data_IF_424974079720
#
_entry.id   IF_424974079720
#
_cell.length_a   1.000
_cell.length_b   1.000
_cell.length_c   1.000
_cell.angle_alpha   90.00
_cell.angle_beta   90.00
_cell.angle_gamma   90.00
#
_symmetry.space_group_name_H-M   'P 1'
#
loop_
_entity.id
_entity.type
_entity.pdbx_description
1 polymer ?
#
# COMPACT_ATOMS: atom_id res chain seq x y z
N UNK A 1 -13.39 -82.26 75.07
CA UNK A 1 -12.19 -82.63 75.24
C UNK A 1 -11.19 -81.35 75.53
N UNK A 2 -10.83 -80.96 76.41
CA UNK A 2 -9.92 -79.57 76.78
C UNK A 2 -8.88 -79.52 76.30
N UNK A 3 -8.79 -78.52 75.05
CA UNK A 3 -7.36 -78.12 74.59
C UNK A 3 -5.89 -77.64 75.38
N UNK A 4 -5.50 -78.71 75.46
CA UNK A 4 -4.26 -78.05 76.54
C UNK A 4 -3.75 -77.13 76.06
N UNK A 5 -3.19 -76.21 77.17
CA UNK A 5 -2.57 -74.81 76.81
C UNK A 5 -1.36 -74.93 76.08
N UNK A 6 -0.44 -76.15 75.83
CA UNK A 6 0.99 -76.19 74.62
C UNK A 6 0.29 -75.97 73.48
N UNK A 7 -0.80 -76.30 72.85
CA UNK A 7 -1.49 -76.00 71.29
C UNK A 7 -1.64 -74.84 70.83
N UNK A 8 -1.89 -74.57 71.86
CA UNK A 8 -2.34 -72.34 71.70
C UNK A 8 -1.02 -71.86 71.30
N UNK A 9 0.01 -72.34 72.02
CA UNK A 9 1.45 -71.47 72.71
C UNK A 9 2.44 -71.71 71.09
N UNK A 10 2.02 -72.65 70.38
CA UNK A 10 2.55 -73.68 69.02
C UNK A 10 2.10 -72.53 68.35
N UNK A 11 0.32 -72.67 68.02
CA UNK A 11 0.17 -72.25 66.77
C UNK A 11 0.32 -70.58 66.92
N UNK A 12 0.34 -69.81 68.29
CA UNK A 12 0.34 -68.44 67.72
C UNK A 12 1.43 -68.06 67.58
N UNK A 13 2.83 -68.96 67.83
CA UNK A 13 4.02 -69.05 67.30
C UNK A 13 4.47 -68.88 65.65
N UNK A 14 3.72 -69.91 65.25
CA UNK A 14 3.76 -69.97 63.55
C UNK A 14 2.82 -69.09 63.36
N UNK A 15 1.79 -68.45 63.96
CA UNK A 15 1.40 -67.54 62.93
C UNK A 15 2.05 -66.04 62.91
N UNK A 16 2.31 -66.06 64.17
CA UNK A 16 3.56 -64.86 64.33
C UNK A 16 4.97 -64.51 63.23
N UNK A 17 5.58 -65.99 63.33
CA UNK A 17 6.30 -66.18 62.13
C UNK A 17 5.81 -65.87 60.69
N UNK A 18 4.75 -67.01 60.27
CA UNK A 18 4.33 -66.39 59.40
C UNK A 18 3.69 -65.08 58.89
N UNK A 19 3.28 -64.18 59.44
CA UNK A 19 2.84 -62.54 59.70
C UNK A 19 4.14 -61.81 59.12
N UNK A 20 4.99 -62.28 59.96
CA UNK A 20 6.80 -61.61 59.64
C UNK A 20 7.18 -61.95 58.55
N UNK A 21 7.14 -63.37 57.91
CA UNK A 21 7.79 -63.55 56.58
C UNK A 21 6.71 -62.27 55.65
N UNK A 22 5.33 -62.75 55.64
CA UNK A 22 4.96 -61.87 54.31
C UNK A 22 5.06 -60.40 54.75
N UNK A 23 4.83 -60.09 55.83
CA UNK A 23 5.66 -58.34 56.06
C UNK A 23 6.53 -58.01 55.75
N UNK A 24 8.28 -59.05 55.90
CA UNK A 24 9.05 -58.87 55.04
C UNK A 24 8.93 -58.74 53.58
N UNK A 25 8.48 -60.15 53.27
CA UNK A 25 8.16 -60.26 51.90
C UNK A 25 7.54 -58.85 50.69
N UNK A 26 6.42 -58.40 51.95
CA UNK A 26 5.48 -56.70 51.36
C UNK A 26 6.56 -55.84 51.58
N UNK A 27 7.27 -56.18 52.31
CA UNK A 27 8.28 -54.80 52.80
C UNK A 27 9.24 -54.41 51.31
N UNK A 28 9.89 -55.88 51.38
CA UNK A 28 11.11 -56.03 50.46
C UNK A 28 10.90 -56.09 49.25
N UNK A 29 9.66 -56.65 48.51
CA UNK A 29 9.13 -56.70 46.84
C UNK A 29 8.32 -55.25 46.77
N UNK A 30 7.42 -54.49 47.66
CA UNK A 30 7.29 -53.15 47.96
C UNK A 30 8.09 -51.72 47.93
N UNK A 31 9.45 -52.06 48.33
CA UNK A 31 10.07 -51.38 48.87
C UNK A 31 11.29 -51.68 47.41
N UNK A 32 11.72 -52.42 46.92
CA UNK A 32 12.44 -53.26 45.67
C UNK A 32 11.24 -52.26 44.45
N UNK A 33 10.27 -52.02 44.28
CA UNK A 33 9.64 -51.82 43.29
C UNK A 33 9.44 -50.47 43.13
N UNK A 34 9.27 -49.68 44.19
CA UNK A 34 9.55 -48.53 45.26
C UNK A 34 11.00 -47.28 44.02
N UNK A 35 11.57 -48.28 44.45
CA UNK A 35 13.50 -48.21 43.54
C UNK A 35 13.77 -48.13 42.46
N UNK A 36 12.77 -49.23 42.15
CA UNK A 36 13.69 -49.34 40.64
C UNK A 36 12.86 -49.15 39.56
N UNK A 37 13.31 -48.03 38.82
CA UNK A 37 13.42 -47.44 37.83
C UNK A 37 13.56 -48.37 36.49
N UNK A 38 13.07 -48.20 35.82
CA UNK A 38 12.68 -48.62 34.44
C UNK A 38 12.78 -47.61 33.19
N UNK A 39 13.83 -47.17 32.64
CA UNK A 39 13.63 -46.31 30.99
C UNK A 39 12.93 -46.80 29.84
N UNK A 40 12.21 -45.96 29.68
CA UNK A 40 11.42 -46.54 28.67
C UNK A 40 11.72 -45.99 27.70
N UNK A 41 11.56 -46.13 26.48
CA UNK A 41 11.30 -45.87 25.10
C UNK A 41 10.78 -45.67 24.24
N UNK A 42 9.88 -44.35 23.20
CA UNK A 42 9.15 -44.05 22.87
C UNK A 42 9.81 -44.63 21.33
N UNK A 43 9.49 -45.63 20.37
CA UNK A 43 10.09 -46.15 19.30
C UNK A 43 9.23 -45.18 18.14
N UNK A 44 9.49 -44.92 17.44
CA UNK A 44 8.89 -44.04 16.53
C UNK A 44 9.48 -43.97 14.75
N UNK A 45 9.25 -44.38 13.82
CA UNK A 45 9.90 -44.34 12.48
C UNK A 45 9.83 -43.11 11.76
N UNK A 46 10.80 -42.26 10.80
CA UNK A 46 11.14 -41.51 9.97
C UNK A 46 11.95 -41.17 9.29
N UNK A 47 12.50 -40.52 8.62
CA UNK A 47 13.11 -39.49 7.50
C UNK A 47 13.91 -38.48 7.49
N UNK A 48 15.29 -38.53 7.23
CA UNK A 48 15.99 -37.61 7.19
C UNK A 48 15.77 -36.53 6.35
N UNK A 49 15.62 -34.99 6.85
CA UNK A 49 15.03 -34.15 6.00
C UNK A 49 15.64 -32.93 6.36
N UNK A 50 16.34 -32.34 5.24
CA UNK A 50 16.92 -30.99 5.72
C UNK A 50 16.23 -29.87 5.98
N UNK A 51 16.88 -29.56 6.98
CA UNK A 51 16.03 -27.83 7.49
C UNK A 51 16.19 -26.75 6.63
N UNK A 52 16.63 -26.37 5.51
CA UNK A 52 16.87 -24.95 4.87
C UNK A 52 15.32 -25.25 4.07
N UNK A 53 14.82 -24.03 4.67
CA UNK A 53 13.42 -23.82 3.54
C UNK A 53 13.89 -23.06 2.13
N UNK A 54 13.72 -23.50 0.97
CA UNK A 54 13.82 -23.48 0.06
C UNK A 54 13.48 -21.92 -0.48
N UNK A 55 14.00 -20.70 -0.54
CA UNK A 55 13.55 -19.04 -0.91
C UNK A 55 13.17 -19.40 -2.30
N UNK A 56 12.16 -18.73 -2.41
CA UNK A 56 11.28 -18.05 -3.48
C UNK A 56 11.77 -16.99 -4.07
N UNK A 57 12.50 -16.73 -5.05
CA UNK A 57 13.00 -15.78 -5.86
C UNK A 57 11.69 -15.10 -7.01
N UNK A 58 10.61 -13.96 -6.73
CA UNK A 58 9.93 -14.17 -7.12
C UNK A 58 10.10 -12.19 -8.08
N UNK A 59 9.15 -12.11 -9.09
CA UNK A 59 9.31 -10.59 -9.62
C UNK A 59 7.75 -10.09 -9.54
N UNK A 60 7.98 -8.63 -8.63
CA UNK A 60 6.48 -8.19 -8.02
C UNK A 60 5.90 -7.93 -9.82
N UNK A 61 6.29 -6.96 -10.27
CA UNK A 61 5.69 -6.89 -11.32
C UNK A 61 5.52 -7.64 -12.64
N UNK A 62 6.27 -8.79 -12.75
CA UNK A 62 5.87 -9.57 -14.03
C UNK A 62 6.83 -8.88 -15.16
N UNK A 63 6.46 -9.48 -16.03
CA UNK A 63 7.15 -8.91 -17.36
C UNK A 63 7.37 -10.09 -18.45
N UNK A 64 8.60 -9.97 -19.54
CA UNK A 64 8.43 -10.82 -20.60
C UNK A 64 10.23 -11.11 -20.00
N UNK A 65 10.49 -12.41 -20.07
CA UNK A 65 12.13 -12.64 -20.18
C UNK A 65 12.58 -12.22 -21.21
N UNK A 66 13.84 -11.43 -21.09
CA UNK A 66 14.38 -11.08 -22.46
C UNK A 66 15.85 -12.24 -22.04
N UNK A 67 16.86 -12.10 -21.17
CA UNK A 67 17.53 -13.08 -20.86
C UNK A 67 17.62 -13.52 -19.45
N UNK A 68 17.78 -15.32 -20.10
CA UNK A 68 17.80 -16.10 -18.84
C UNK A 68 19.96 -16.30 -18.40
N UNK A 69 19.95 -15.68 -17.41
CA UNK A 69 22.06 -16.07 -16.95
C UNK A 69 22.06 -17.30 -16.35
N UNK A 70 20.89 -18.32 -15.74
CA UNK A 70 21.53 -19.42 -14.76
C UNK A 70 20.33 -20.58 -15.47
N UNK A 71 21.31 -21.52 -15.22
CA UNK A 71 20.39 -23.07 -15.61
C UNK A 71 20.65 -23.54 -14.69
N UNK A 72 19.35 -25.19 -14.47
CA UNK A 72 19.20 -25.45 -12.99
C UNK A 72 20.75 -26.55 -12.87
N UNK A 73 20.86 -26.17 -11.41
CA UNK A 73 22.23 -26.81 -11.02
C UNK A 73 23.39 -25.65 -10.96
N UNK A 74 23.35 -24.71 -11.11
CA UNK A 74 24.16 -23.57 -11.53
C UNK A 74 24.29 -22.98 -9.86
N UNK A 75 25.26 -22.89 -9.49
CA UNK A 75 25.58 -21.84 -8.09
C UNK A 75 25.50 -20.39 -8.42
N UNK A 76 24.86 -20.19 -7.76
CA UNK A 76 24.18 -18.49 -7.65
C UNK A 76 24.50 -17.90 -6.58
N UNK A 77 25.58 -16.43 -6.31
CA UNK A 77 25.54 -16.09 -5.16
C UNK A 77 24.82 -14.76 -5.30
N UNK A 78 24.29 -14.33 -3.77
CA UNK A 78 23.29 -13.33 -3.63
C UNK A 78 24.25 -12.21 -4.39
N UNK A 79 22.64 -11.45 -5.05
CA UNK A 79 22.95 -10.22 -5.67
C UNK A 79 22.63 -10.50 -7.39
N UNK A 80 23.39 -12.06 -8.20
CA UNK A 80 23.61 -12.22 -8.82
C UNK A 80 22.80 -12.12 -9.87
N UNK A 81 22.22 -11.62 -11.35
CA UNK A 81 21.29 -11.60 -11.74
C UNK A 81 20.80 -12.55 -12.65
N UNK A 82 19.57 -13.14 -12.42
CA UNK A 82 18.99 -14.30 -12.96
C UNK A 82 18.72 -14.72 -13.77
N UNK A 83 17.53 -13.35 -13.82
CA UNK A 83 17.00 -13.16 -15.17
C UNK A 83 16.60 -11.53 -15.09
N UNK A 84 17.07 -10.96 -16.75
CA UNK A 84 16.74 -9.59 -17.08
C UNK A 84 15.22 -9.93 -17.85
N UNK A 85 14.49 -8.99 -17.59
CA UNK A 85 13.23 -8.50 -18.77
C UNK A 85 13.65 -7.61 -19.55
N UNK A 86 12.46 -8.07 -20.66
CA UNK A 86 12.42 -7.22 -21.57
C UNK A 86 12.22 -5.64 -21.41
N UNK A 87 13.51 -4.46 -21.60
CA UNK A 87 13.04 -3.48 -21.47
C UNK A 87 12.14 -2.66 -22.31
N UNK A 88 12.06 -3.29 -23.70
CA UNK A 88 11.27 -2.44 -25.04
C UNK A 88 10.29 -2.19 -24.67
N UNK A 89 8.97 -2.56 -24.05
CA UNK A 89 8.20 -1.95 -23.72
C UNK A 89 8.16 -1.60 -22.43
N UNK A 90 8.70 -0.94 -21.04
CA UNK A 90 8.40 -0.77 -20.64
C UNK A 90 9.78 0.81 -20.20
N UNK A 91 10.17 0.57 -21.65
CA UNK A 91 11.50 1.94 -21.65
C UNK A 91 10.30 2.85 -22.81
N UNK A 92 9.83 2.06 -23.60
CA UNK A 92 8.37 2.71 -24.86
C UNK A 92 7.05 3.34 -23.63
N UNK A 93 6.83 2.90 -22.77
CA UNK A 93 5.59 3.46 -21.72
C UNK A 93 6.94 4.25 -20.62
N UNK A 94 8.03 4.41 -20.41
CA UNK A 94 8.00 5.43 -20.01
C UNK A 94 8.62 6.39 -20.93
N UNK A 95 9.05 6.59 -22.26
CA UNK A 95 9.09 7.31 -23.30
C UNK A 95 8.31 8.20 -23.36
N UNK A 96 6.95 7.33 -23.40
CA UNK A 96 5.40 8.14 -23.29
C UNK A 96 5.08 8.81 -22.13
N UNK A 97 5.05 8.60 -21.08
CA UNK A 97 5.14 9.02 -19.91
C UNK A 97 5.88 10.47 -19.51
N UNK A 98 6.93 10.14 -19.83
CA UNK A 98 8.16 11.43 -19.40
C UNK A 98 7.25 12.24 -21.00
N UNK A 99 7.52 11.91 -21.99
CA UNK A 99 6.90 13.06 -23.10
C UNK A 99 5.36 13.28 -22.57
N UNK A 100 4.94 12.71 -22.05
CA UNK A 100 3.66 13.44 -21.28
C UNK A 100 3.64 14.40 -20.64
N UNK A 101 4.36 14.11 -19.47
CA UNK A 101 4.60 14.91 -18.20
C UNK A 101 5.47 16.33 -18.45
N UNK A 102 6.07 16.02 -19.48
CA UNK A 102 7.10 16.88 -19.99
C UNK A 102 6.24 18.75 -20.90
N UNK A 103 5.21 17.90 -21.68
CA UNK A 103 3.83 18.45 -22.33
C UNK A 103 2.71 18.97 -21.16
N UNK A 104 2.51 18.62 -19.92
CA UNK A 104 1.85 19.14 -19.13
C UNK A 104 2.42 19.91 -18.46
N UNK A 105 3.35 19.67 -17.79
CA UNK A 105 4.90 20.90 -17.27
C UNK A 105 4.74 22.02 -18.18
N UNK A 106 5.03 21.83 -19.19
CA UNK A 106 4.81 23.29 -19.74
C UNK A 106 3.88 24.45 -20.32
N UNK A 107 2.66 23.46 -20.24
CA UNK A 107 1.18 24.16 -20.27
C UNK A 107 0.94 24.22 -18.84
N UNK A 108 1.58 23.58 -18.08
CA UNK A 108 0.89 24.22 -15.95
C UNK A 108 1.82 25.93 -16.56
N UNK A 109 3.38 25.45 -16.93
CA UNK A 109 3.95 26.65 -16.49
C UNK A 109 3.93 27.68 -17.21
N UNK A 110 3.28 27.78 -18.77
CA UNK A 110 1.96 28.91 -19.41
C UNK A 110 1.22 29.55 -18.58
N UNK A 111 -0.09 28.45 -18.00
CA UNK A 111 -1.07 28.82 -17.65
C UNK A 111 -0.34 29.93 -16.60
N UNK A 112 0.47 29.45 -15.26
CA UNK A 112 0.57 29.74 -14.24
C UNK A 112 1.59 31.93 -14.64
N UNK A 113 1.90 31.63 -15.89
CA UNK A 113 2.60 32.78 -16.09
C UNK A 113 1.42 33.07 -16.75
N UNK A 114 0.39 33.54 -17.56
CA UNK A 114 -0.97 33.75 -17.99
C UNK A 114 -1.62 34.73 -16.75
N UNK A 115 -1.73 33.57 -15.60
CA UNK A 115 -2.41 34.18 -14.57
C UNK A 115 -1.90 34.90 -13.83
N UNK A 116 -0.62 35.45 -14.21
CA UNK A 116 0.02 35.82 -12.88
C UNK A 116 0.21 37.28 -13.85
N UNK A 117 0.44 37.48 -15.10
CA UNK A 117 0.40 38.12 -15.74
C UNK A 117 1.96 38.42 -16.42
N UNK A 118 2.67 37.50 -16.43
CA UNK A 118 3.70 37.40 -16.40
C UNK A 118 4.48 37.51 -17.76
N UNK A 119 5.88 38.35 -17.99
CA UNK A 119 6.44 38.49 -19.43
C UNK A 119 6.80 37.43 -20.01
N UNK A 120 7.01 36.48 -19.71
CA UNK A 120 7.36 35.29 -20.06
C UNK A 120 7.28 34.09 -19.69
N UNK A 121 7.00 33.08 -20.30
CA UNK A 121 7.04 31.57 -19.24
C UNK A 121 8.30 31.42 -19.08
N UNK A 122 8.27 30.96 -17.29
CA UNK A 122 9.38 30.76 -16.89
C UNK A 122 9.24 28.85 -16.21
N UNK A 123 9.86 28.17 -16.76
CA UNK A 123 9.79 26.83 -17.23
C UNK A 123 10.41 26.23 -16.00
N UNK A 124 9.83 25.25 -15.16
CA UNK A 124 10.86 24.74 -13.86
C UNK A 124 12.15 23.65 -14.10
N UNK A 125 12.82 23.63 -13.79
CA UNK A 125 13.98 22.92 -13.44
C UNK A 125 14.00 21.88 -13.83
N UNK A 126 13.47 21.15 -13.76
CA UNK A 126 13.28 19.76 -14.31
C UNK A 126 12.86 19.35 -15.50
N UNK A 127 11.93 20.58 -16.16
CA UNK A 127 11.56 20.67 -17.36
C UNK A 127 13.31 21.14 -17.87
N UNK A 128 14.07 21.78 -17.95
CA UNK A 128 14.85 22.64 -18.79
C UNK A 128 16.40 21.90 -18.52
N UNK A 129 16.12 20.66 -17.52
CA UNK A 129 17.51 19.52 -17.41
C UNK A 129 16.52 18.74 -18.34
N UNK A 130 15.59 18.39 -18.58
CA UNK A 130 15.41 17.38 -19.72
C UNK A 130 15.42 18.42 -21.23
N UNK A 131 15.61 19.41 -20.97
CA UNK A 131 15.54 20.65 -22.44
C UNK A 131 16.55 19.77 -23.89
N UNK A 132 17.02 18.75 -23.56
CA UNK A 132 18.34 18.08 -24.15
C UNK A 132 17.08 17.00 -25.02
N UNK A 133 16.07 16.60 -24.82
CA UNK A 133 15.33 16.04 -25.07
C UNK A 133 14.31 16.63 -26.31
N UNK A 134 14.84 16.35 -27.32
CA UNK A 134 13.86 16.64 -28.69
C UNK A 134 12.55 17.14 -28.59
N UNK A 135 11.41 16.21 -28.07
CA UNK A 135 10.01 15.95 -27.98
C UNK A 135 9.73 17.45 -26.52
N UNK A 136 10.86 17.37 -25.26
CA UNK A 136 10.61 18.07 -24.35
C UNK A 136 10.89 19.30 -24.74
N UNK A 137 11.97 19.91 -25.74
CA UNK A 137 12.29 20.98 -25.92
C UNK A 137 10.61 21.35 -27.25
N UNK A 138 9.95 20.85 -27.66
CA UNK A 138 9.53 21.24 -28.96
C UNK A 138 8.14 21.53 -28.24
N UNK A 139 7.85 20.86 -26.92
CA UNK A 139 6.65 21.13 -25.99
C UNK A 139 6.89 22.40 -25.54
N UNK A 140 7.82 23.13 -24.88
CA UNK A 140 8.58 23.99 -24.34
C UNK A 140 8.43 25.21 -25.64
N UNK A 141 8.84 24.97 -26.54
CA UNK A 141 8.66 25.94 -27.59
C UNK A 141 7.44 26.12 -28.64
N UNK A 142 6.46 25.29 -28.54
CA UNK A 142 5.25 25.36 -28.70
C UNK A 142 4.47 25.94 -27.77
N UNK A 143 4.12 25.94 -26.36
CA UNK A 143 3.86 26.90 -25.39
C UNK A 143 4.27 28.09 -25.26
N UNK A 144 5.62 28.19 -25.43
CA UNK A 144 6.19 29.53 -25.75
C UNK A 144 6.05 30.46 -26.70
N UNK A 145 5.48 30.16 -27.92
CA UNK A 145 4.34 30.91 -28.93
C UNK A 145 3.22 31.12 -28.95
N UNK A 146 2.66 29.75 -28.24
CA UNK A 146 1.41 29.82 -27.81
C UNK A 146 1.24 31.22 -26.56
N UNK A 147 1.81 31.27 -25.68
CA UNK A 147 1.62 32.39 -24.74
C UNK A 147 1.68 33.48 -25.21
N UNK A 148 3.18 33.80 -26.18
CA UNK A 148 3.10 35.29 -26.84
C UNK A 148 1.87 36.04 -27.81
N UNK A 149 1.66 34.84 -28.25
CA UNK A 149 0.29 34.93 -29.07
C UNK A 149 -1.33 35.39 -28.38
N UNK A 150 -1.63 34.53 -27.40
CA UNK A 150 -2.42 34.82 -26.47
C UNK A 150 -2.17 36.11 -25.39
N UNK A 151 -1.02 36.67 -25.37
CA UNK A 151 -0.44 37.67 -24.78
C UNK A 151 -0.80 39.08 -25.66
N UNK A 152 -0.62 38.78 -26.70
CA UNK A 152 -0.53 40.00 -27.75
C UNK A 152 -2.02 40.26 -28.19
N UNK A 153 -2.98 39.00 -28.62
CA UNK A 153 -4.20 39.24 -28.96
C UNK A 153 -5.25 39.61 -27.79
N UNK A 154 -4.43 39.63 -26.49
CA UNK A 154 -5.32 40.05 -25.03
C UNK A 154 -5.07 41.33 -25.59
N UNK A 155 -3.68 42.09 -25.86
CA UNK A 155 -3.37 43.37 -25.53
C UNK A 155 -3.96 44.25 -26.11
N UNK A 156 -4.00 43.46 -27.96
CA UNK A 156 -4.67 44.03 -29.08
C UNK A 156 -6.09 44.43 -28.84
N UNK A 157 -6.67 43.67 -27.93
CA UNK A 157 -8.39 43.93 -27.82
C UNK A 157 -8.18 44.70 -26.81
N UNK A 158 -7.71 44.84 -25.72
CA UNK A 158 -7.79 45.46 -24.41
C UNK A 158 -7.39 47.27 -25.51
N UNK A 159 -6.26 47.24 -26.10
CA UNK A 159 -6.05 48.45 -26.88
C UNK A 159 -7.07 49.00 -27.43
N UNK A 160 -7.64 48.31 -28.20
CA UNK A 160 -8.69 48.52 -29.53
C UNK A 160 -10.30 49.10 -28.41
N UNK A 161 -10.62 48.60 -26.98
CA UNK A 161 -11.29 48.99 -26.03
C UNK A 161 -11.02 50.51 -25.05
N UNK A 162 -9.63 50.20 -25.51
CA UNK A 162 -9.32 51.54 -24.20
C UNK A 162 -9.21 53.11 -25.32
N UNK A 163 -9.00 52.42 -26.46
CA UNK A 163 -9.22 53.56 -27.51
C UNK A 163 -10.78 53.90 -27.97
N UNK A 164 -11.74 53.27 -28.06
CA UNK A 164 -13.68 53.19 -27.89
C UNK A 164 -13.52 54.26 -26.63
N UNK A 165 -12.95 53.51 -25.53
CA UNK A 165 -13.20 55.01 -24.14
C UNK A 165 -12.91 56.09 -24.54
N UNK A 166 -11.33 56.54 -24.95
CA UNK A 166 -11.03 57.93 -25.11
C UNK A 166 -11.95 58.35 -26.09
N UNK A 167 -12.21 57.95 -27.28
CA UNK A 167 -13.74 58.64 -28.71
C UNK A 167 -14.69 59.04 -27.55
N UNK A 168 -15.41 57.89 -26.92
CA UNK A 168 -16.63 58.02 -26.01
C UNK A 168 -16.27 59.50 -24.85
N UNK A 169 -15.04 59.54 -24.86
CA UNK A 169 -14.58 60.52 -23.78
C UNK A 169 -14.30 62.32 -24.27
N UNK A 170 -13.98 62.04 -25.65
CA UNK A 170 -13.81 63.29 -26.67
C UNK A 170 -15.29 63.23 -27.02
N UNK A 171 -16.37 62.82 -27.22
CA UNK A 171 -17.94 62.62 -27.70
C UNK A 171 -18.34 63.41 -26.27
N UNK A 172 -17.60 62.80 -24.75
CA UNK A 172 -18.61 63.97 -24.23
C UNK A 172 -17.97 65.05 -23.74
N UNK A 173 -16.87 65.53 -23.75
CA UNK A 173 -15.79 66.45 -23.89
C UNK A 173 -16.91 67.37 -24.45
N UNK A 174 -17.22 67.30 -26.10
CA UNK A 174 -17.86 67.77 -27.25
C UNK A 174 -19.60 68.37 -26.34
N UNK A 175 -20.30 67.25 -26.17
CA UNK A 175 -21.60 67.25 -25.56
C UNK A 175 -21.52 68.50 -24.47
N UNK A 176 -20.76 68.51 -23.65
CA UNK A 176 -20.75 69.40 -22.16
C UNK A 176 -20.35 70.42 -22.93
N UNK A 177 -19.20 70.93 -23.77
CA UNK A 177 -19.53 72.45 -24.58
C UNK A 177 -20.61 73.00 -24.58
N UNK A 178 -21.26 71.82 -25.83
CA UNK A 178 -22.24 72.24 -26.14
C UNK A 178 -23.78 72.60 -25.22
N UNK A 179 -23.78 71.98 -23.99
CA UNK A 179 -24.56 72.02 -22.77
C UNK A 179 -23.96 73.26 -22.08
N UNK A 180 -22.64 74.00 -21.83
CA UNK A 180 -22.89 74.77 -21.65
C UNK A 180 -22.84 76.46 -22.12
N UNK A 181 -22.85 75.95 -23.81
CA UNK A 181 -23.19 77.12 -24.83
C UNK A 181 -24.69 77.53 -24.46
N UNK A 182 -25.28 76.55 -24.05
CA UNK A 182 -26.74 76.10 -24.30
C UNK A 182 -27.13 76.93 -23.10
N UNK A 183 -26.42 76.47 -21.68
CA UNK A 183 -27.11 77.31 -20.47
C UNK A 183 -26.69 78.78 -20.42
N UNK A 184 -25.79 79.29 -21.41
CA UNK A 184 -25.35 80.62 -21.80
C UNK A 184 -26.86 81.16 -22.47
N UNK A 185 -26.98 80.68 -23.62
CA UNK A 185 -28.02 81.23 -24.12
C UNK A 185 -29.17 81.16 -23.40
N UNK A 186 -29.82 80.23 -22.32
CA UNK A 186 -30.88 80.51 -21.28
C UNK A 186 -30.87 81.24 -20.55
N UNK A 187 -29.50 81.75 -20.12
CA UNK A 187 -29.28 82.78 -18.97
C UNK A 187 -29.61 83.94 -19.73
N UNK A 188 -29.33 84.32 -20.85
CA UNK A 188 -29.46 85.47 -21.99
C UNK A 188 -30.98 85.89 -22.35
N UNK A 189 -31.48 84.67 -22.71
CA UNK A 189 -33.21 84.62 -22.50
C UNK A 189 -33.89 85.20 -21.43
N UNK A 190 -33.54 84.48 -20.10
CA UNK A 190 -34.50 84.18 -18.85
C UNK A 190 -34.06 86.00 -18.49
N UNK A 191 -33.10 86.55 -18.92
CA UNK A 191 -32.74 87.80 -18.28
C UNK A 191 -33.84 89.01 -19.61
N UNK A 192 -33.78 88.74 -20.50
CA UNK A 192 -34.48 89.25 -21.98
C UNK A 192 -36.14 89.41 -21.25
N UNK A 193 -36.46 88.44 -21.17
CA UNK A 193 -37.73 87.48 -20.32
C UNK A 193 -38.20 88.05 -19.23
N UNK A 194 -37.40 88.49 -18.13
CA UNK A 194 -37.70 89.07 -17.45
C UNK A 194 -38.30 90.57 -17.25
N UNK A 195 -37.38 91.22 -17.92
CA UNK A 195 -37.43 92.77 -18.52
C UNK A 195 -39.15 92.68 -19.37
N UNK A 196 -38.87 92.21 -20.14
CA UNK A 196 -40.39 91.52 -21.38
C UNK A 196 -41.52 91.36 -20.43
N UNK A 197 -41.27 90.55 -19.35
CA UNK A 197 -42.95 89.99 -18.60
C UNK A 197 -43.07 91.87 -17.78
N UNK A 198 -41.78 92.49 -17.12
CA UNK A 198 -42.16 93.95 -16.72
C UNK A 198 -42.77 94.69 -17.29
N UNK A 199 -42.50 94.87 -18.42
CA UNK A 199 -43.30 95.82 -19.51
C UNK A 199 -44.40 95.13 -19.98
N UNK A 200 -44.78 94.05 -20.14
CA UNK A 200 -45.88 93.65 -20.55
C UNK A 200 -46.55 93.74 -19.30
N UNK A 201 -46.40 93.64 -17.48
CA UNK A 201 -47.08 94.08 -16.72
C UNK A 201 -47.85 95.33 -16.87
N UNK A 202 -47.04 96.33 -17.22
CA UNK A 202 -47.45 97.87 -17.47
C UNK A 202 -48.03 98.13 -19.34
N UNK A 203 -48.48 96.75 -19.81
CA UNK A 203 -49.06 97.33 -21.00
C UNK A 203 -48.48 97.96 -22.22
N UNK A 204 -46.76 98.18 -22.18
CA UNK A 204 -46.23 98.37 -22.90
C UNK A 204 -45.48 97.43 -24.25
N UNK A 205 -45.93 96.39 -24.04
CA UNK A 205 -45.32 95.26 -24.67
C UNK A 205 -46.23 93.85 -25.13
N UNK A 206 -46.57 93.64 -26.42
CA UNK A 206 -47.64 92.70 -26.81
C UNK A 206 -47.38 91.62 -25.86
N UNK A 207 -48.84 90.63 -25.61
CA UNK A 207 -48.70 88.92 -24.66
C UNK A 207 -47.88 88.46 -25.87
N UNK A 208 -48.03 88.22 -27.90
CA UNK A 208 -47.15 87.50 -28.25
C UNK A 208 -45.55 87.51 -28.11
N UNK A 209 -45.27 88.77 -27.60
CA UNK A 209 -43.61 88.60 -27.58
C UNK A 209 -43.23 88.27 -26.59
N UNK A 210 -43.83 88.07 -25.38
CA UNK A 210 -43.64 87.20 -23.72
C UNK A 210 -43.61 85.61 -24.49
N UNK A 211 -45.14 85.31 -24.74
CA UNK A 211 -45.32 83.87 -25.05
C UNK A 211 -44.03 83.32 -25.96
N UNK A 212 -43.41 84.22 -27.13
CA UNK A 212 -42.68 83.79 -27.83
C UNK A 212 -41.23 83.01 -27.22
N UNK A 213 -40.95 84.46 -26.25
CA UNK A 213 -39.71 84.27 -25.53
C UNK A 213 -40.00 83.24 -24.75
N UNK A 214 -40.67 82.87 -23.51
CA UNK A 214 -41.13 81.88 -22.25
C UNK A 214 -41.14 80.70 -23.65
N UNK A 215 -41.33 80.40 -24.92
CA UNK A 215 -41.50 78.97 -25.46
C UNK A 215 -39.93 79.06 -26.21
N UNK A 216 -39.35 79.85 -26.37
CA UNK A 216 -38.07 79.98 -26.60
C UNK A 216 -37.35 79.37 -25.56
N UNK A 217 -37.33 80.07 -24.41
CA UNK A 217 -36.41 79.45 -23.17
C UNK A 217 -36.71 78.29 -23.13
N UNK A 218 -38.21 77.65 -23.12
CA UNK A 218 -38.46 76.32 -22.67
C UNK A 218 -38.04 75.29 -23.72
N UNK A 219 -38.25 75.39 -25.04
CA UNK A 219 -36.98 74.78 -26.21
C UNK A 219 -35.80 74.55 -25.57
N UNK A 220 -34.98 75.76 -25.01
CA UNK A 220 -33.34 75.85 -25.34
C UNK A 220 -33.42 75.02 -23.81
N UNK A 221 -34.20 74.62 -22.98
CA UNK A 221 -34.04 73.76 -22.23
C UNK A 221 -34.30 72.77 -22.07
N UNK A 222 -34.98 72.27 -23.17
CA UNK A 222 -35.38 70.78 -23.45
C UNK A 222 -34.52 70.77 -24.48
N UNK A 223 -33.56 71.17 -25.16
CA UNK A 223 -32.65 70.91 -25.87
C UNK A 223 -31.27 70.58 -25.18
N UNK A 224 -31.12 71.65 -24.03
CA UNK A 224 -30.02 71.47 -22.86
C UNK A 224 -30.39 69.89 -22.23
N UNK A 225 -31.90 69.55 -21.94
CA UNK A 225 -31.71 68.58 -21.24
C UNK A 225 -31.62 66.95 -22.09
N UNK A 226 -31.53 67.11 -23.56
CA UNK A 226 -31.15 66.39 -23.93
C UNK A 226 -29.87 66.22 -24.48
N UNK A 227 -28.73 66.99 -24.62
CA UNK A 227 -27.47 66.96 -24.48
C UNK A 227 -26.92 66.35 -23.06
N UNK A 228 -27.64 66.95 -22.01
CA UNK A 228 -27.37 66.05 -20.71
C UNK A 228 -27.48 64.55 -20.43
N UNK A 229 -28.85 64.16 -21.15
CA UNK A 229 -29.03 62.71 -21.41
C UNK A 229 -28.25 61.88 -22.34
N UNK A 230 -27.68 62.76 -23.82
CA UNK A 230 -26.73 61.91 -24.57
C UNK A 230 -26.03 61.65 -23.95
N UNK A 231 -25.11 62.75 -23.25
CA UNK A 231 -23.54 62.98 -21.91
C UNK A 231 -23.99 61.64 -21.01
N UNK A 232 -24.77 61.72 -20.65
CA UNK A 232 -25.09 60.44 -19.53
C UNK A 232 -25.47 58.92 -20.31
N UNK A 233 -25.90 58.74 -21.30
CA UNK A 233 -25.52 57.76 -22.20
C UNK A 233 -24.09 57.28 -22.61
N UNK A 234 -23.29 58.41 -23.14
CA UNK A 234 -21.91 58.22 -23.47
C UNK A 234 -21.52 57.30 -22.19
N UNK A 235 -21.30 58.31 -21.14
CA UNK A 235 -20.82 57.76 -19.58
C UNK A 235 -21.08 56.26 -19.20
N UNK A 236 -22.19 56.07 -19.83
CA UNK A 236 -23.12 54.38 -19.37
C UNK A 236 -21.71 53.62 -20.53
N UNK A 237 -21.72 53.98 -21.77
CA UNK A 237 -21.05 53.10 -22.76
C UNK A 237 -19.67 52.73 -22.34
N UNK A 238 -19.08 54.11 -21.98
CA UNK A 238 -17.48 53.68 -20.78
C UNK A 238 -17.51 52.93 -20.05
N UNK A 239 -18.75 53.04 -18.86
CA UNK A 239 -18.81 52.31 -17.52
C UNK A 239 -18.99 50.67 -18.02
N UNK A 240 -19.79 50.39 -19.40
CA UNK A 240 -19.99 49.11 -19.88
C UNK A 240 -18.57 48.56 -20.33
N UNK A 241 -18.29 49.09 -21.40
CA UNK A 241 -16.47 48.84 -22.15
C UNK A 241 -15.36 48.95 -21.07
N UNK A 242 -15.68 49.48 -20.25
CA UNK A 242 -14.66 49.43 -19.39
C UNK A 242 -15.07 48.09 -18.15
N UNK A 243 -15.88 47.43 -18.11
CA UNK A 243 -16.24 45.87 -17.58
C UNK A 243 -16.05 45.01 -18.41
N UNK A 244 -15.93 45.38 -19.60
CA UNK A 244 -15.45 44.64 -21.00
C UNK A 244 -13.83 44.64 -21.15
N UNK A 245 -13.32 45.33 -20.35
CA UNK A 245 -12.24 45.24 -20.25
C UNK A 245 -11.67 44.45 -19.20
N UNK A 246 -12.40 44.47 -17.95
CA UNK A 246 -12.13 43.69 -16.98
C UNK A 246 -12.48 42.06 -16.89
N UNK A 247 -13.44 42.03 -18.19
CA UNK A 247 -13.95 40.56 -18.00
C UNK A 247 -12.78 39.68 -18.41
N UNK A 248 -12.39 40.61 -19.71
CA UNK A 248 -10.87 40.22 -20.68
C UNK A 248 -9.68 39.49 -19.49
N UNK A 249 -9.71 39.86 -18.21
CA UNK A 249 -8.74 40.05 -17.58
C UNK A 249 -9.31 38.91 -16.29
N UNK A 250 -10.22 38.89 -15.89
CA UNK A 250 -10.72 37.60 -15.48
C UNK A 250 -11.36 36.05 -16.16
N UNK A 251 -11.04 36.56 -17.33
CA UNK A 251 -11.11 34.98 -18.34
C UNK A 251 -9.98 34.55 -18.66
N UNK A 252 -9.15 34.91 -18.10
CA UNK A 252 -7.61 34.05 -17.12
C UNK A 252 -7.58 33.86 -15.68
N UNK A 253 -8.62 34.20 -14.98
CA UNK A 253 -8.51 33.86 -13.68
C UNK A 253 -9.32 33.01 -13.62
N UNK A 254 -10.77 32.95 -14.24
CA UNK A 254 -11.84 31.78 -14.84
C UNK A 254 -11.52 30.24 -15.43
N UNK A 255 -10.40 30.22 -15.90
CA UNK A 255 -9.97 29.50 -16.75
C UNK A 255 -8.86 28.34 -15.83
N UNK A 256 -8.82 29.30 -14.71
CA UNK A 256 -7.55 28.47 -13.42
C UNK A 256 -8.63 27.85 -12.58
N UNK A 257 -10.03 28.26 -12.60
CA UNK A 257 -11.17 27.97 -12.00
C UNK A 257 -11.97 26.49 -12.00
N UNK A 258 -11.51 25.69 -13.44
CA UNK A 258 -11.50 24.39 -13.81
C UNK A 258 -10.19 23.33 -13.34
N UNK A 259 -9.22 23.99 -12.28
CA UNK A 259 -8.31 23.09 -11.34
C UNK A 259 -8.30 22.77 -10.17
N UNK A 260 -9.67 22.64 -9.60
CA UNK A 260 -9.82 21.77 -8.86
C UNK A 260 -10.51 20.67 -8.77
N UNK A 261 -10.65 19.70 -9.83
CA UNK A 261 -10.99 18.43 -9.85
C UNK A 261 -9.46 17.91 -9.56
N UNK A 262 -8.76 17.83 -9.21
CA UNK A 262 -8.20 16.47 -8.63
C UNK A 262 -8.79 15.00 -8.94
N UNK A 263 -8.58 14.81 -10.31
CA UNK A 263 -8.99 13.26 -10.59
C UNK A 263 -7.78 12.58 -10.09
N UNK A 264 -8.08 12.45 -8.97
CA UNK A 264 -7.63 11.06 -8.14
C UNK A 264 -8.11 9.81 -8.37
N UNK A 265 -6.72 9.07 -9.34
CA UNK A 265 -7.36 7.36 -9.05
C UNK A 265 -7.52 7.31 -7.54
N UNK A 266 -8.87 6.46 -7.08
CA UNK A 266 -9.28 6.40 -5.70
C UNK A 266 -8.73 4.49 -5.60
N UNK A 267 -7.73 3.94 -6.41
CA UNK A 267 -7.40 2.92 -6.34
C UNK A 267 -6.16 2.57 -7.02
N UNK A 268 -5.47 1.82 -6.90
CA UNK A 268 -4.64 0.86 -7.70
C UNK A 268 -5.25 0.22 -8.38
N UNK A 269 -4.89 0.11 -9.65
CA UNK A 269 -5.84 -1.33 -10.65
C UNK A 269 -5.29 -1.12 -12.29
N UNK A 270 -5.37 -2.11 -12.90
CA UNK A 270 -5.11 -2.62 -13.53
C UNK A 270 -6.19 -3.40 -14.64
N UNK A 271 -6.81 -3.24 -15.82
CA UNK A 271 -7.72 -4.51 -16.50
C UNK A 271 -6.91 -4.89 -17.98
N UNK A 272 -6.49 -5.95 -18.09
CA UNK A 272 -6.66 -6.91 -19.35
C UNK A 272 -6.07 -8.24 -19.43
N UNK A 273 -6.83 -9.20 -19.54
CA UNK A 273 -5.91 -10.53 -19.57
C UNK A 273 -4.72 -10.86 -21.09
N UNK A 274 -4.13 -11.52 -20.85
CA UNK A 274 -3.85 -12.58 -21.77
C UNK A 274 -2.85 -13.26 -21.32
N UNK A 275 -3.10 -14.86 -21.97
CA UNK A 275 -2.43 -15.96 -21.60
C UNK A 275 -1.01 -15.73 -22.43
N UNK A 276 0.09 -16.99 -22.60
CA UNK A 276 0.83 -17.65 -22.97
C UNK A 276 2.34 -18.25 -22.46
N UNK A 277 3.02 -19.47 -22.51
CA UNK A 277 3.93 -19.91 -21.78
C UNK A 277 4.66 -20.55 -22.86
N UNK A 278 5.67 -19.85 -23.01
CA UNK A 278 7.69 -20.50 -23.64
C UNK A 278 8.26 -19.21 -23.78
N UNK A 279 9.62 -19.38 -23.46
CA UNK A 279 10.37 -18.45 -23.89
C UNK A 279 9.80 -17.07 -24.97
N UNK A 280 9.70 -15.80 -24.47
CA UNK A 280 8.41 -15.43 -24.78
C UNK A 280 8.05 -15.10 -24.19
N UNK A 281 8.19 -15.66 -22.99
CA UNK A 281 6.93 -15.95 -22.05
C UNK A 281 6.76 -14.85 -20.84
N UNK A 282 5.28 -14.94 -20.77
CA UNK A 282 4.70 -13.74 -20.07
C UNK A 282 5.26 -14.15 -18.29
N UNK A 283 5.93 -13.86 -17.32
CA UNK A 283 5.68 -13.59 -16.24
C UNK A 283 4.63 -13.09 -15.33
N UNK A 284 3.66 -13.67 -14.61
CA UNK A 284 2.97 -12.68 -14.12
C UNK A 284 3.28 -12.15 -12.94
N UNK A 285 2.75 -11.47 -12.18
CA UNK A 285 3.30 -10.31 -11.09
C UNK A 285 2.82 -11.68 -9.72
N UNK A 286 4.08 -11.78 -9.01
CA UNK A 286 3.97 -12.36 -7.83
C UNK A 286 4.15 -14.14 -7.67
N UNK A 287 4.38 -14.46 -9.29
CA UNK A 287 5.00 -15.57 -9.61
C UNK A 287 6.14 -16.32 -9.27
N UNK A 288 6.68 -17.15 -8.59
CA UNK A 288 7.84 -17.86 -8.62
C UNK A 288 8.54 -18.18 -9.75
N UNK A 289 9.81 -17.18 -9.75
CA UNK A 289 10.52 -17.36 -11.09
C UNK A 289 11.84 -18.50 -10.65
N UNK A 290 12.59 -18.92 -9.43
CA UNK A 290 12.70 -20.09 -9.24
C UNK A 290 13.15 -19.87 -7.60
N UNK A 291 13.55 -21.49 -7.39
CA UNK A 291 13.75 -21.95 -5.93
C UNK A 291 15.16 -22.17 -5.56
N UNK A 292 15.53 -21.26 -4.44
CA UNK A 292 17.04 -21.31 -4.27
C UNK A 292 17.38 -22.20 -2.80
N UNK A 293 17.52 -23.17 -3.11
CA UNK A 293 18.18 -24.03 -1.62
C UNK A 293 19.32 -23.75 -1.14
N UNK A 294 19.48 -23.31 -0.65
CA UNK A 294 20.85 -22.85 0.72
C UNK A 294 21.34 -24.27 1.00
N UNK A 295 22.84 -24.35 0.57
CA UNK A 295 24.01 -24.95 0.73
C UNK A 295 24.72 -25.62 2.63
N UNK A 296 23.42 -25.11 3.44
CA UNK A 296 23.63 -25.46 4.58
C UNK A 296 23.04 -26.60 5.02
N UNK A 297 23.49 -27.27 5.13
CA UNK A 297 24.10 -29.03 5.41
C UNK A 297 23.24 -29.08 7.01
N UNK A 298 22.18 -28.61 7.68
CA UNK A 298 21.96 -28.81 8.66
C UNK A 298 20.64 -30.19 8.28
N UNK A 299 20.97 -31.28 8.41
CA UNK A 299 20.35 -32.71 8.48
C UNK A 299 19.43 -32.70 9.96
N UNK A 300 18.37 -33.14 9.85
CA UNK A 300 17.35 -32.82 11.02
C UNK A 300 16.77 -34.22 10.27
N UNK A 301 16.15 -35.12 11.52
CA UNK A 301 15.51 -36.45 11.32
C UNK A 301 14.00 -36.02 11.76
N UNK A 302 13.20 -36.51 10.49
CA UNK A 302 11.49 -36.27 11.07
C UNK A 302 10.72 -37.55 10.96
N UNK A 303 10.47 -37.77 12.05
CA UNK A 303 9.88 -38.87 13.27
C UNK A 303 8.46 -38.58 13.24
N UNK A 304 7.43 -39.82 12.86
CA UNK A 304 6.13 -40.29 13.27
C UNK A 304 6.37 -40.43 14.43
N UNK A 305 5.43 -39.63 15.52
CA UNK A 305 4.97 -40.33 16.84
C UNK A 305 3.37 -40.92 16.67
N UNK A 306 3.10 -41.90 17.19
CA UNK A 306 1.85 -42.18 17.40
C UNK A 306 1.28 -41.03 18.64
N UNK A 307 -0.14 -40.62 18.35
CA UNK A 307 -0.88 -39.79 19.24
C UNK A 307 -1.26 -40.27 20.92
N UNK A 308 -1.14 -41.48 20.57
CA UNK A 308 -1.05 -42.27 22.44
C UNK A 308 0.47 -42.08 23.00
N UNK A 309 1.59 -41.65 22.12
CA UNK A 309 2.75 -41.81 22.95
C UNK A 309 3.38 -40.45 23.04
N UNK A 310 2.61 -39.40 22.48
CA UNK A 310 3.18 -37.86 22.54
C UNK A 310 2.99 -37.41 23.76
N UNK A 311 2.67 -37.56 24.59
CA UNK A 311 2.27 -37.15 25.82
C UNK A 311 3.46 -37.88 26.80
N UNK A 312 4.63 -38.71 25.56
CA UNK A 312 5.93 -38.97 26.41
C UNK A 312 6.89 -38.20 25.97
N UNK A 313 6.40 -37.36 25.23
CA UNK A 313 8.10 -36.56 23.99
C UNK A 313 7.63 -35.70 24.67
N UNK A 314 9.04 -34.79 25.04
CA UNK A 314 9.12 -33.20 25.61
C UNK A 314 10.59 -32.62 24.40
N UNK A 315 9.80 -31.23 24.46
CA UNK A 315 11.48 -30.56 24.18
C UNK A 315 12.65 -30.83 24.82
N UNK A 316 13.64 -30.95 24.23
CA UNK A 316 14.94 -30.92 24.52
C UNK A 316 15.10 -32.42 25.38
N UNK A 317 14.83 -33.21 24.63
CA UNK A 317 14.77 -34.90 25.11
C UNK A 317 15.62 -35.60 24.37
N UNK A 318 16.37 -36.60 24.70
CA UNK A 318 17.08 -37.32 24.12
C UNK A 318 16.71 -38.55 23.62
N UNK A 319 17.19 -38.44 22.17
CA UNK A 319 16.99 -39.48 21.43
C UNK A 319 17.79 -40.51 20.79
N UNK A 320 17.99 -41.28 20.64
CA UNK A 320 18.67 -42.52 19.94
C UNK A 320 18.37 -42.62 18.70
N UNK A 321 19.04 -42.21 17.31
CA UNK A 321 19.02 -42.40 15.97
C UNK A 321 19.98 -43.46 15.21
N UNK A 322 18.60 -44.49 14.55
CA UNK A 322 19.19 -45.45 14.12
C UNK A 322 18.98 -45.96 12.87
N UNK A 323 20.18 -45.31 11.76
CA UNK A 323 19.32 -45.89 10.47
C UNK A 323 19.45 -46.99 9.89
N UNK A 324 18.54 -47.60 9.77
CA UNK A 324 18.04 -49.16 9.43
C UNK A 324 18.77 -49.34 7.82
N UNK A 325 18.74 -48.46 7.15
CA UNK A 325 19.97 -48.28 5.64
C UNK A 325 21.12 -48.82 6.09
N UNK A 326 21.73 -48.84 7.26
CA UNK A 326 23.19 -49.34 7.35
C UNK A 326 23.53 -50.63 8.44
N UNK A 327 24.49 -51.22 8.04
CA UNK A 327 24.54 -52.42 9.20
C UNK A 327 24.93 -52.34 10.76
N UNK A 328 23.66 -52.77 11.24
CA UNK A 328 23.53 -52.55 13.10
C UNK A 328 24.51 -53.19 13.95
N UNK A 329 25.70 -53.72 13.40
CA UNK A 329 27.34 -54.70 13.64
C UNK A 329 28.29 -53.30 13.78
N UNK A 330 28.11 -52.65 12.67
CA UNK A 330 29.24 -51.71 12.53
C UNK A 330 28.77 -50.00 12.23
N UNK A 331 27.67 -49.75 12.87
CA UNK A 331 27.23 -48.42 12.82
C UNK A 331 26.76 -47.73 14.05
N UNK A 332 27.71 -46.86 14.42
CA UNK A 332 27.41 -46.60 15.85
C UNK A 332 26.12 -45.40 16.31
N UNK A 333 25.44 -45.68 17.48
CA UNK A 333 24.13 -45.25 17.71
C UNK A 333 24.55 -43.51 18.08
N UNK A 334 23.35 -42.57 16.97
CA UNK A 334 23.70 -41.41 16.94
C UNK A 334 22.67 -40.44 18.16
N UNK A 335 23.35 -39.93 19.01
CA UNK A 335 22.41 -39.25 19.80
C UNK A 335 22.02 -37.88 18.68
N UNK A 336 20.65 -37.48 19.30
CA UNK A 336 19.79 -36.19 19.04
C UNK A 336 19.12 -35.80 20.12
N UNK A 337 18.65 -34.51 19.81
CA UNK A 337 17.57 -34.01 20.93
C UNK A 337 16.69 -33.39 19.74
N UNK A 338 15.33 -33.73 20.78
CA UNK A 338 13.93 -33.44 20.08
C UNK A 338 14.18 -31.74 19.93
N UNK A 339 14.20 -31.01 19.34
CA UNK A 339 13.70 -29.25 18.78
C UNK A 339 12.47 -29.04 18.58
N UNK A 340 11.54 -29.66 17.96
CA UNK A 340 10.15 -29.28 17.58
C UNK A 340 9.51 -30.55 17.33
N UNK A 341 8.12 -30.12 18.23
CA UNK A 341 7.17 -31.46 18.23
C UNK A 341 6.02 -30.60 17.65
N UNK A 342 5.35 -31.07 16.47
CA UNK A 342 4.55 -30.49 16.20
C UNK A 342 3.11 -30.47 16.95
N UNK A 343 2.62 -29.11 16.73
CA UNK A 343 0.96 -28.91 17.63
C UNK A 343 -0.27 -29.62 17.28
N UNK A 344 -0.08 -30.26 15.98
CA UNK A 344 -1.20 -30.60 15.39
C UNK A 344 -1.04 -31.78 14.91
N UNK A 345 -2.09 -33.00 14.98
CA UNK A 345 -1.91 -34.89 14.51
C UNK A 345 -1.88 -34.41 12.88
N UNK A 346 -1.36 -34.54 12.35
CA UNK A 346 -1.21 -34.70 10.94
C UNK A 346 -1.96 -36.35 10.41
N UNK A 347 -2.63 -36.17 9.10
CA UNK A 347 -2.95 -37.56 8.59
C UNK A 347 -2.69 -38.03 7.56
N UNK A 348 -2.35 -39.69 7.48
CA UNK A 348 -1.83 -40.00 6.30
C UNK A 348 -2.88 -40.13 5.66
N UNK A 349 -2.75 -39.59 4.16
CA UNK A 349 -4.04 -39.74 3.35
C UNK A 349 -3.92 -41.08 2.61
N UNK A 350 -3.39 -41.91 3.16
CA UNK A 350 -3.47 -43.22 2.36
C UNK A 350 -4.35 -44.63 3.47
N UNK A 351 -3.63 -44.02 5.08
CA UNK A 351 -3.85 -45.29 5.81
C UNK A 351 -4.68 -44.75 6.73
N UNK A 352 -5.14 -43.47 7.00
CA UNK A 352 -5.91 -42.99 7.36
C UNK A 352 -5.51 -42.61 9.39
N UNK A 353 -4.64 -43.10 9.15
CA UNK A 353 -3.41 -42.90 10.67
C UNK A 353 -3.27 -41.40 11.26
N UNK A 354 -3.21 -41.09 12.29
CA UNK A 354 -2.86 -39.62 12.33
C UNK A 354 -1.54 -39.80 13.50
N UNK A 355 -1.14 -39.13 13.31
CA UNK A 355 0.88 -39.00 13.51
C UNK A 355 0.81 -37.51 13.87
N UNK A 356 1.66 -37.71 14.86
CA UNK A 356 2.86 -36.31 15.05
C UNK A 356 3.61 -36.24 14.88
N UNK A 357 4.47 -35.06 14.12
CA UNK A 357 5.73 -35.20 13.46
C UNK A 357 6.50 -34.28 14.94
N UNK A 358 7.87 -35.14 15.20
CA UNK A 358 8.64 -34.42 16.02
C UNK A 358 10.54 -34.44 14.99
N UNK A 359 10.73 -33.65 15.19
CA UNK A 359 12.17 -33.08 14.35
C UNK A 359 13.17 -32.86 15.65
N UNK A 360 14.28 -33.74 15.34
CA UNK A 360 15.43 -34.46 15.77
C UNK A 360 16.47 -33.58 15.69
N UNK A 361 17.07 -32.61 15.82
CA UNK A 361 18.87 -32.19 15.28
C UNK A 361 19.47 -33.41 16.08
N UNK A 362 20.50 -33.84 15.21
CA UNK A 362 21.61 -33.98 15.70
C UNK A 362 22.67 -33.09 15.68
N UNK A 363 23.55 -33.08 16.53
CA UNK A 363 24.82 -32.65 16.81
C UNK A 363 25.94 -33.10 15.43
N UNK A 364 26.46 -32.21 15.01
CA UNK A 364 27.69 -31.98 14.28
C UNK A 364 28.79 -32.72 14.44
N UNK A 365 29.20 -33.00 15.46
CA UNK A 365 29.77 -34.06 16.20
C UNK A 365 29.60 -35.16 16.07
N UNK A 366 28.17 -35.70 16.21
CA UNK A 366 28.06 -37.11 16.00
C UNK A 366 27.72 -37.79 14.81
N UNK A 367 27.50 -36.43 13.93
CA UNK A 367 27.48 -36.99 12.42
C UNK A 367 29.15 -37.25 11.70
N UNK A 368 30.01 -36.28 12.67
CA UNK A 368 31.60 -36.64 11.77
C UNK A 368 31.84 -38.49 12.75
N UNK A 369 31.04 -38.95 13.75
CA UNK A 369 31.21 -40.03 14.22
C UNK A 369 31.00 -41.22 13.28
N UNK A 370 30.33 -40.77 11.98
CA UNK A 370 29.50 -41.96 10.79
C UNK A 370 30.56 -42.16 10.14
N UNK A 371 31.58 -41.47 10.12
CA UNK A 371 32.85 -41.70 9.03
C UNK A 371 32.11 -41.45 7.38
N UNK A 372 33.33 -42.13 7.03
CA UNK A 372 32.41 -42.22 5.49
C UNK A 372 31.11 -42.26 4.46
N UNK A 373 30.16 -42.60 5.47
CA UNK A 373 28.84 -42.48 5.15
C UNK A 373 28.05 -41.13 4.82
N UNK A 374 27.99 -41.11 3.68
CA UNK A 374 27.26 -40.20 2.85
C UNK A 374 25.68 -40.11 3.61
N UNK A 375 25.21 -39.35 4.13
CA UNK A 375 23.70 -39.02 4.72
C UNK A 375 22.96 -38.46 3.47
N UNK A 376 22.16 -39.17 2.80
CA UNK A 376 21.06 -38.54 2.17
C UNK A 376 19.91 -37.99 2.84
N UNK A 377 19.09 -36.86 1.91
CA UNK A 377 17.88 -36.76 2.57
C UNK A 377 16.85 -37.86 1.99
N UNK A 378 15.68 -38.43 3.11
CA UNK A 378 14.71 -39.33 2.32
C UNK A 378 15.45 -40.84 2.93
N UNK A 379 16.07 -40.88 3.72
CA UNK A 379 16.56 -42.30 4.33
C UNK A 379 15.74 -42.19 5.35
N UNK A 380 15.12 -43.77 5.66
CA UNK A 380 14.66 -44.18 6.89
C UNK A 380 15.45 -43.84 8.16
N UNK A 381 14.84 -43.85 9.21
CA UNK A 381 15.36 -43.81 10.16
C UNK A 381 14.61 -44.47 11.27
N UNK A 382 14.77 -44.93 12.68
CA UNK A 382 14.28 -45.00 13.74
C UNK A 382 14.57 -44.63 14.62
N UNK A 383 13.83 -43.52 15.36
CA UNK A 383 13.93 -42.64 16.35
C UNK A 383 13.73 -43.57 17.85
N UNK A 384 14.52 -43.72 18.92
CA UNK A 384 14.15 -43.83 20.36
C UNK A 384 14.60 -42.90 21.10
N UNK A 385 13.27 -42.30 21.69
CA UNK A 385 13.20 -41.54 22.00
C UNK A 385 13.43 -41.74 23.55
N UNK A 386 14.34 -41.19 24.50
CA UNK A 386 14.35 -41.63 25.77
C UNK A 386 12.72 -41.22 26.89
N UNK A 387 11.83 -41.97 26.90
CA UNK A 387 11.16 -41.30 28.39
C UNK A 387 11.50 -41.32 29.41
N UNK A 388 11.03 -40.71 30.27
CA UNK A 388 11.28 -40.08 31.47
C UNK A 388 11.05 -41.74 32.65
N UNK A 389 11.83 -41.77 33.79
CA UNK A 389 12.39 -42.59 34.44
C UNK A 389 10.97 -43.36 35.65
N UNK A 390 10.73 -44.49 35.10
CA UNK A 390 8.88 -44.83 35.91
C UNK A 390 9.45 -45.83 37.00
N UNK A 391 8.91 -45.62 38.07
CA UNK A 391 9.28 -46.93 39.45
C UNK A 391 8.43 -48.07 38.46
N UNK A 392 8.40 -49.49 39.01
CA UNK A 392 7.40 -50.73 38.44
C UNK A 392 6.78 -50.72 39.75
N UNK A 393 6.53 -49.74 40.57
CA UNK A 393 5.06 -49.00 41.09
C UNK A 393 4.27 -48.83 40.56
N UNK A 394 4.61 -47.39 39.81
CA UNK A 394 4.02 -46.82 38.58
C UNK A 394 3.05 -47.42 37.65
N UNK A 395 3.71 -48.55 37.56
CA UNK A 395 3.36 -49.43 36.62
C UNK A 395 1.97 -50.25 36.98
N UNK A 396 2.03 -50.52 38.26
CA UNK A 396 0.77 -51.25 38.43
C UNK A 396 -0.23 -50.22 39.82
N UNK A 397 0.02 -49.10 40.20
CA UNK A 397 -0.40 -48.56 40.51
C UNK A 397 -1.60 -47.34 39.27
N UNK A 398 -1.21 -47.09 38.43
CA UNK A 398 -1.69 -46.30 37.50
C UNK A 398 -2.76 -46.73 36.51
N UNK A 399 -2.90 -47.88 35.84
CA UNK A 399 -4.35 -48.42 35.77
C UNK A 399 -5.26 -48.39 36.70
N UNK A 400 -5.63 -48.33 38.23
CA UNK A 400 -5.58 -48.34 39.05
C UNK A 400 -6.57 -46.72 39.36
N UNK A 401 -5.60 -46.24 39.67
CA UNK A 401 -5.91 -44.38 39.74
C UNK A 401 -6.33 -44.30 38.22
N UNK A 402 -5.99 -44.15 37.19
CA UNK A 402 -6.61 -43.87 35.94
C UNK A 402 -8.08 -44.23 35.79
N UNK A 403 -8.21 -45.51 36.48
CA UNK A 403 -9.97 -45.78 36.36
C UNK A 403 -10.54 -45.01 37.42
N UNK A 404 -9.73 -45.00 38.49
CA UNK A 404 -10.97 -44.01 39.99
C UNK A 404 -10.91 -42.48 39.11
N UNK A 405 -10.03 -42.12 38.67
CA UNK A 405 -9.76 -40.64 38.07
C UNK A 405 -11.11 -40.82 36.66
N UNK A 406 -11.70 -41.60 36.03
CA UNK A 406 -12.57 -41.48 35.10
C UNK A 406 -13.37 -42.15 35.74
N UNK A 407 -13.76 -42.81 36.66
CA UNK A 407 -15.18 -43.29 37.49
C UNK A 407 -15.94 -41.64 38.02
N UNK A 408 -14.72 -40.50 38.56
CA UNK A 408 -15.36 -39.62 39.35
C UNK A 408 -15.42 -38.48 38.28
N UNK A 409 -14.89 -38.49 36.76
CA UNK A 409 -14.91 -37.54 35.79
C UNK A 409 -16.39 -37.46 34.76
N UNK A 410 -17.21 -38.89 35.02
CA UNK A 410 -18.72 -38.91 35.01
C UNK A 410 -19.76 -38.08 35.85
N UNK A 411 -20.00 -36.80 35.81
CA UNK A 411 -20.83 -36.12 36.06
C UNK A 411 -21.02 -35.36 34.90
#
# INVERSE_FOLDING_TARGET
MKVTSATRRSMRRHLLVAVVVVSILIVGVGGWGATAVISGAVVASGSLVVDSNVKKVQHLTGGIVGELRVRDGDRVRAADIVVRLDETVTRANLAIVTKGLGELMARKARLEGERDGLDAIIFPAHLLAGAADPDSAAAMDSERKLFNLRKTARSGQKAQLKERIAQLQEEITGLTAQQNSKAKEITLIERELAGVRELWKKNLVQLTRLTALEREATRLDGERGQLIAAAAQAKGKIAETALQILQIDQDIAAEDQLKRIDIRSPQDGTVFQLAVHTVGGVITAGDPIMLIVPEADNLSVEVKVNPQDIDQVQLNQKAILRFSAFNIRTTPEIEGVVTRISADTSTDQRTGQSYYTIRIAMAADQVERLGDVKLLPGMPVEAFVQTGDRTMFSYLVKPLHDQFVRAFREK
#
